data_IF_243891199490
#
_entry.id   IF_243891199490
#
_cell.length_a   1.000
_cell.length_b   1.000
_cell.length_c   1.000
_cell.angle_alpha   90.00
_cell.angle_beta   90.00
_cell.angle_gamma   90.00
#
_symmetry.space_group_name_H-M   'P 1'
#
loop_
_entity.id
_entity.type
_entity.pdbx_description
1 polymer ?
#
# COMPACT_ATOMS: atom_id res chain seq x y z
N UNK A 1 -5.36 -12.31 1.42
CA UNK A 1 -6.69 -11.03 1.23
C UNK A 1 -5.05 -9.48 1.35
N UNK A 2 -5.29 -9.34 -0.20
CA UNK A 2 -4.31 -8.26 -0.67
C UNK A 2 -4.54 -6.87 0.45
N UNK A 3 -3.45 -6.01 0.76
CA UNK A 3 -3.99 -4.36 1.29
C UNK A 3 -4.89 -3.89 0.62
N UNK A 4 -4.94 -4.05 -1.03
CA UNK A 4 -5.82 -3.58 -2.24
C UNK A 4 -7.30 -4.10 -1.65
N UNK A 5 -7.72 -5.14 -1.80
CA UNK A 5 -9.16 -6.50 -1.68
C UNK A 5 -9.32 -5.29 -0.64
N UNK A 6 -8.50 -5.32 0.52
CA UNK A 6 -8.78 -4.88 1.85
C UNK A 6 -9.62 -3.39 1.87
N UNK A 7 -9.12 -2.90 1.35
CA UNK A 7 -10.05 -1.11 1.17
C UNK A 7 -10.64 -1.12 0.22
N UNK A 8 -10.97 -2.10 -0.88
CA UNK A 8 -11.80 -2.21 -1.37
C UNK A 8 -13.02 -2.67 -1.10
N UNK A 9 -13.15 -3.39 -0.11
CA UNK A 9 -14.10 -3.97 0.42
C UNK A 9 -14.75 -3.49 1.71
N UNK A 10 -14.06 -2.62 2.11
CA UNK A 10 -14.18 -1.68 3.52
C UNK A 10 -14.76 -0.39 2.43
N UNK A 11 -14.18 0.00 1.43
CA UNK A 11 -15.29 1.40 1.04
C UNK A 11 -16.63 0.98 0.13
N UNK A 12 -16.90 -0.37 -0.35
CA UNK A 12 -18.09 -0.92 -0.78
C UNK A 12 -18.86 -1.22 0.34
N UNK A 13 -18.45 -1.69 0.98
CA UNK A 13 -19.57 -1.90 2.39
C UNK A 13 -19.53 -0.32 2.97
N UNK A 14 -19.10 0.89 2.90
CA UNK A 14 -19.49 2.07 3.15
C UNK A 14 -20.43 3.03 2.15
N UNK A 15 -20.58 2.25 1.10
CA UNK A 15 -21.57 2.50 0.09
C UNK A 15 -22.58 1.90 0.10
N UNK A 16 -22.77 0.41 0.47
CA UNK A 16 -23.72 -0.02 0.71
C UNK A 16 -24.56 0.58 2.16
N UNK A 17 -23.92 0.86 3.21
CA UNK A 17 -24.22 1.19 4.53
C UNK A 17 -24.90 2.82 4.74
N UNK A 18 -24.06 3.69 3.43
CA UNK A 18 -24.23 5.04 4.02
C UNK A 18 -26.03 5.08 3.93
N UNK A 19 -27.24 5.47 4.51
CA UNK A 19 -28.34 5.76 4.00
C UNK A 19 -28.14 7.22 2.96
N UNK A 20 -29.47 6.29 2.07
CA UNK A 20 -29.73 7.25 0.88
C UNK A 20 -30.04 8.69 1.57
N UNK A 21 -30.41 8.82 2.79
CA UNK A 21 -30.37 10.47 2.88
C UNK A 21 -29.56 11.09 3.80
N UNK A 22 -28.56 10.74 3.49
CA UNK A 22 -27.42 11.87 3.98
C UNK A 22 -26.31 12.39 2.73
N UNK A 23 -27.22 12.73 2.01
CA UNK A 23 -26.77 13.59 0.64
C UNK A 23 -26.00 14.73 1.14
N UNK A 24 -25.82 15.45 2.00
CA UNK A 24 -24.63 16.17 2.13
C UNK A 24 -23.15 16.27 2.62
N UNK A 25 -22.74 14.47 3.09
CA UNK A 25 -21.54 14.14 3.24
C UNK A 25 -21.01 13.41 2.26
N UNK A 26 -21.63 13.05 0.20
CA UNK A 26 -21.36 12.18 -0.12
C UNK A 26 -20.24 12.73 -1.10
N UNK A 27 -19.80 13.90 -1.12
CA UNK A 27 -18.74 15.18 -1.98
C UNK A 27 -17.55 14.79 -0.78
N UNK A 28 -17.61 15.18 0.41
CA UNK A 28 -16.58 14.66 1.29
C UNK A 28 -16.09 12.99 1.12
N UNK A 29 -17.06 12.19 1.11
CA UNK A 29 -17.15 10.60 1.12
C UNK A 29 -15.91 10.37 -0.04
N UNK A 30 -16.74 11.08 -1.11
CA UNK A 30 -15.78 10.75 -2.41
C UNK A 30 -14.76 11.51 -2.58
N UNK A 31 -14.50 12.89 -2.13
CA UNK A 31 -13.36 13.49 -2.02
C UNK A 31 -11.93 12.57 -0.79
N UNK A 32 -12.34 11.87 0.49
CA UNK A 32 -12.24 11.13 1.36
C UNK A 32 -11.48 9.73 0.26
N UNK A 33 -12.24 9.19 -0.57
CA UNK A 33 -11.70 7.79 -1.11
C UNK A 33 -11.06 8.40 -2.51
N UNK A 34 -10.91 9.48 -2.99
CA UNK A 34 -9.70 10.08 -3.86
C UNK A 34 -8.54 10.30 -3.24
N UNK A 35 -8.61 10.59 -1.99
CA UNK A 35 -7.21 11.13 -1.08
C UNK A 35 -6.81 9.55 -0.64
N UNK A 36 -7.56 8.29 -0.27
CA UNK A 36 -7.18 7.26 -0.06
C UNK A 36 -6.52 6.73 -1.03
N UNK A 37 -7.07 6.71 -2.16
CA UNK A 37 -6.29 5.74 -3.66
C UNK A 37 -4.76 6.99 -3.64
N UNK A 38 -5.20 8.10 -3.45
CA UNK A 38 -4.12 8.81 -3.92
C UNK A 38 -2.41 8.28 -3.14
N UNK A 39 -2.93 8.56 -1.81
CA UNK A 39 -2.05 7.94 -0.95
C UNK A 39 -1.25 6.45 -0.96
N UNK A 40 -2.57 5.10 -1.06
CA UNK A 40 -1.72 3.87 -1.45
C UNK A 40 -1.37 3.45 -2.86
N UNK A 41 -1.88 4.52 -4.25
CA UNK A 41 -0.91 4.46 -5.66
C UNK A 41 0.18 4.80 -5.10
N UNK A 42 0.73 6.05 -4.71
CA UNK A 42 2.03 6.51 -4.26
C UNK A 42 2.75 5.80 -3.67
N UNK A 43 2.03 4.97 -2.65
CA UNK A 43 3.00 4.22 -1.21
C UNK A 43 3.21 3.05 -2.88
N UNK A 44 2.79 2.50 -3.01
CA UNK A 44 3.09 0.99 -4.15
C UNK A 44 4.20 1.51 -5.03
N UNK A 45 3.60 2.79 -5.99
CA UNK A 45 4.75 3.10 -6.65
C UNK A 45 5.82 3.12 -6.22
N UNK A 46 6.22 4.06 -4.93
CA UNK A 46 7.50 4.06 -4.46
C UNK A 46 8.08 2.81 -4.22
N UNK A 47 7.29 1.59 -3.72
CA UNK A 47 7.95 0.61 -3.68
C UNK A 47 8.32 0.01 -5.19
N UNK A 48 7.30 0.30 -6.18
CA UNK A 48 7.86 -0.24 -7.36
C UNK A 48 9.23 0.32 -7.95
N UNK A 49 9.59 1.77 -7.38
CA UNK A 49 10.83 2.41 -7.95
C UNK A 49 11.72 1.54 -7.10
N UNK A 50 11.67 1.49 -5.52
CA UNK A 50 12.97 0.88 -4.86
C UNK A 50 12.97 -0.35 -5.49
N UNK A 51 12.24 -1.64 -5.89
CA UNK A 51 12.75 -2.51 -6.10
C UNK A 51 13.04 -1.90 -7.58
N UNK A 52 12.85 -1.49 -8.34
CA UNK A 52 13.42 -1.51 -9.80
C UNK A 52 14.73 -0.52 -9.96
N UNK A 53 15.12 0.12 -8.85
CA UNK A 53 16.45 0.63 -8.29
C UNK A 53 17.66 -1.04 -8.28
N UNK A 54 17.15 -1.57 -7.64
CA UNK A 54 18.26 -2.81 -7.50
C UNK A 54 18.81 -2.86 -8.92
N UNK A 55 17.99 -2.86 -10.52
CA UNK A 55 18.54 -2.82 -11.76
C UNK A 55 19.77 -2.37 -11.64
N UNK A 56 20.23 -0.74 -11.05
CA UNK A 56 20.94 -0.03 -11.10
C UNK A 56 22.28 -0.08 -10.51
N UNK A 57 21.92 -0.78 -9.26
CA UNK A 57 23.37 -1.21 -8.49
C UNK A 57 24.81 -2.13 -9.24
N UNK A 58 25.38 -1.53 -9.21
CA UNK A 58 26.49 -1.50 -9.87
C UNK A 58 27.50 -2.47 -9.03
N UNK A 59 27.67 -2.46 -7.69
CA UNK A 59 28.23 -3.02 -6.39
C UNK A 59 27.76 -4.09 -6.17
N UNK A 60 28.27 -5.70 -5.70
CA UNK A 60 27.48 -6.84 -5.09
C UNK A 60 27.29 -6.30 -3.56
N UNK A 61 28.01 -5.80 -2.98
CA UNK A 61 28.32 -5.25 -1.63
C UNK A 61 26.90 -4.17 -1.88
N UNK A 62 26.41 -3.19 -2.24
CA UNK A 62 25.32 -2.45 -2.04
C UNK A 62 24.47 -3.24 -2.79
N UNK A 63 24.20 -4.23 -3.76
CA UNK A 63 22.94 -4.50 -4.04
C UNK A 63 22.81 -6.09 -2.84
N UNK A 64 23.31 -6.40 -1.92
CA UNK A 64 23.26 -7.56 -0.92
C UNK A 64 22.42 -6.58 0.18
N UNK A 65 22.97 -5.10 0.30
CA UNK A 65 22.75 -4.24 1.68
C UNK A 65 21.32 -3.74 0.94
N UNK A 66 21.17 -3.60 -0.25
CA UNK A 66 20.20 -2.84 -0.53
C UNK A 66 18.79 -3.83 -0.70
N UNK A 67 19.07 -5.24 -0.84
CA UNK A 67 17.98 -6.10 -0.48
C UNK A 67 18.02 -6.67 0.45
N UNK A 68 18.63 -7.21 2.00
CA UNK A 68 19.02 -7.15 2.93
C UNK A 68 18.54 -6.15 4.16
N UNK A 69 17.90 -3.97 3.41
CA UNK A 69 17.66 -3.75 3.76
C UNK A 69 16.79 -3.15 3.50
N UNK A 70 15.64 -3.86 2.91
CA UNK A 70 14.92 -3.59 2.10
C UNK A 70 13.26 -3.21 2.33
N UNK A 71 13.12 -3.84 3.84
CA UNK A 71 12.21 -3.05 5.06
C UNK A 71 12.33 -1.92 5.33
N UNK A 72 13.89 -2.03 5.63
CA UNK A 72 14.22 -0.12 6.29
C UNK A 72 14.14 1.18 5.16
N UNK A 73 14.50 -0.04 4.04
CA UNK A 73 14.90 1.28 2.94
C UNK A 73 13.80 1.42 2.56
N UNK A 74 12.79 0.69 2.14
CA UNK A 74 11.30 1.00 1.90
C UNK A 74 10.65 1.87 2.80
N UNK A 75 11.00 2.05 3.83
CA UNK A 75 10.39 3.04 5.22
C UNK A 75 11.07 4.03 5.41
N UNK A 76 11.81 4.31 4.94
CA UNK A 76 12.39 5.79 5.18
C UNK A 76 12.08 6.16 3.36
N UNK A 77 12.10 5.82 2.49
CA UNK A 77 11.42 5.94 1.22
C UNK A 77 9.54 6.76 2.17
N UNK A 78 9.22 6.15 2.22
CA UNK A 78 7.54 6.36 3.16
C UNK A 78 7.77 7.70 3.61
N UNK A 79 8.40 7.48 4.85
CA UNK A 79 8.83 8.57 5.39
C UNK A 79 9.37 10.11 4.77
N UNK A 80 10.20 9.79 3.67
CA UNK A 80 10.83 11.01 3.40
C UNK A 80 9.46 11.78 2.12
N UNK A 81 8.95 10.38 1.16
CA UNK A 81 7.66 11.18 1.08
C UNK A 81 6.47 11.28 1.42
N UNK A 82 6.47 11.53 2.66
CA UNK A 82 5.44 11.91 3.80
C UNK A 82 4.02 10.99 3.08
N UNK A 83 4.27 9.55 2.98
CA UNK A 83 3.38 8.60 2.90
C UNK A 83 2.55 8.01 4.39
N UNK A 84 3.27 8.38 5.51
CA UNK A 84 2.37 7.77 6.23
C UNK A 84 1.45 8.92 7.23
N UNK A 85 2.11 10.12 6.82
CA UNK A 85 1.59 11.23 7.57
C UNK A 85 0.26 11.60 6.57
N UNK A 86 0.61 11.33 5.26
CA UNK A 86 -0.82 11.35 4.26
C UNK A 86 -2.15 10.21 4.96
N UNK A 87 -1.51 8.78 4.92
CA UNK A 87 -2.76 8.10 5.55
C UNK A 87 -2.97 7.76 7.08
N UNK A 88 -2.44 8.82 7.90
CA UNK A 88 -2.68 8.98 9.42
C UNK A 88 -3.53 10.07 8.96
N UNK A 89 -2.65 11.48 8.29
CA UNK A 89 -3.91 12.82 8.00
C UNK A 89 -5.44 11.93 7.46
N UNK A 90 -5.12 10.72 7.04
CA UNK A 90 -7.10 10.50 6.30
C UNK A 90 -7.38 9.76 7.63
N UNK A 91 -7.38 8.86 8.27
CA UNK A 91 -7.55 8.41 9.51
C UNK A 91 -8.43 9.56 10.31
N UNK A 92 -7.69 10.65 10.39
CA UNK A 92 -7.70 11.71 11.54
C UNK A 92 -9.72 12.66 10.24
N UNK A 93 -9.17 12.70 8.81
CA UNK A 93 -10.08 13.10 8.37
C UNK A 93 -11.37 12.37 8.27
N UNK A 94 -11.36 11.24 8.49
CA UNK A 94 -12.31 9.93 8.79
C UNK A 94 -13.12 10.35 9.68
N UNK A 95 -12.94 10.30 10.96
CA UNK A 95 -13.40 10.27 12.35
C UNK A 95 -13.68 11.62 12.01
N UNK A 96 -13.61 12.82 11.75
CA UNK A 96 -13.81 14.04 11.85
C UNK A 96 -15.65 13.47 10.84
N UNK A 97 -15.34 13.03 9.99
CA UNK A 97 -17.01 12.81 8.95
C UNK A 97 -17.65 12.20 9.45
N UNK A 98 -17.17 11.40 10.23
CA UNK A 98 -18.59 10.51 11.14
C UNK A 98 -18.18 11.42 12.82
N UNK A 99 -17.98 11.83 13.47
CA UNK A 99 -17.68 12.37 15.04
C UNK A 99 -19.26 13.40 15.18
N UNK A 100 -19.79 13.59 14.33
CA UNK A 100 -20.73 15.00 14.07
C UNK A 100 -21.63 14.30 14.50
N UNK A 101 -21.99 13.50 15.66
CA UNK A 101 -22.89 12.96 16.70
C UNK A 101 -24.54 12.97 16.40
N UNK A 102 -24.64 12.86 14.73
CA UNK A 102 -25.83 12.33 14.41
C UNK A 102 -25.57 10.54 14.18
N UNK A 103 -24.63 10.14 13.59
CA UNK A 103 -24.55 8.11 13.24
C UNK A 103 -23.75 7.75 14.11
N UNK A 104 -23.99 7.40 15.23
CA UNK A 104 -23.21 6.69 16.16
C UNK A 104 -23.94 5.26 15.98
N UNK A 105 -25.00 5.30 15.61
CA UNK A 105 -25.80 3.85 15.13
C UNK A 105 -24.83 3.12 13.68
N UNK A 106 -24.48 4.10 12.88
CA UNK A 106 -23.72 3.45 11.19
C UNK A 106 -22.53 3.34 12.13
N UNK A 107 -21.30 4.15 12.76
CA UNK A 107 -20.11 3.13 12.95
C UNK A 107 -20.65 1.87 13.93
N UNK A 108 -21.50 1.46 14.36
CA UNK A 108 -21.75 0.03 14.69
C UNK A 108 -21.89 -0.55 13.82
N UNK A 109 -22.47 -0.17 12.54
CA UNK A 109 -22.63 -1.57 11.41
C UNK A 109 -21.15 -1.37 10.41
N UNK A 110 -20.67 -0.25 10.60
CA UNK A 110 -19.49 -0.51 9.32
C UNK A 110 -18.20 -0.57 10.19
N UNK A 111 -18.03 -2.12 10.54
CA UNK A 111 -17.00 -2.50 11.25
C UNK A 111 -14.94 -2.76 10.49
N UNK A 112 -15.89 -3.17 9.51
CA UNK A 112 -14.77 -3.11 7.84
C UNK A 112 -13.50 -2.01 8.05
N UNK A 113 -14.61 -0.84 7.64
CA UNK A 113 -14.37 0.19 7.81
C UNK A 113 -13.85 1.18 8.35
N UNK A 114 -14.42 1.11 10.00
CA UNK A 114 -13.37 1.49 11.36
C UNK A 114 -12.18 0.26 11.32
N UNK A 115 -12.27 -0.82 10.73
CA UNK A 115 -11.04 -1.61 10.90
C UNK A 115 -9.76 -1.00 10.06
N UNK A 116 -10.23 -0.71 9.02
CA UNK A 116 -9.65 -0.30 7.76
C UNK A 116 -8.81 1.07 8.27
N UNK A 117 -9.58 1.88 9.40
CA UNK A 117 -9.17 3.66 9.56
C UNK A 117 -8.21 3.35 10.59
N UNK A 118 -8.79 2.05 11.57
CA UNK A 118 -7.69 1.81 12.60
C UNK A 118 -6.23 1.31 11.64
N UNK A 119 -6.17 0.92 10.58
CA UNK A 119 -5.08 0.19 10.19
C UNK A 119 -4.45 1.14 9.19
N UNK A 120 -5.37 1.98 9.18
CA UNK A 120 -4.37 3.29 8.55
C UNK A 120 -4.24 4.28 9.40
N UNK A 121 -4.76 4.63 10.48
CA UNK A 121 -3.86 5.24 11.65
C UNK A 121 -2.87 5.18 11.61
N UNK A 122 -2.55 3.81 11.88
CA UNK A 122 -1.07 3.14 11.79
C UNK A 122 -0.34 2.98 10.48
N UNK A 123 -0.79 3.79 9.77
CA UNK A 123 -0.11 4.16 8.19
C UNK A 123 1.68 3.22 7.96
N UNK A 124 2.44 3.40 8.98
CA UNK A 124 3.35 2.89 8.48
C UNK A 124 3.45 1.20 8.65
N UNK A 125 2.27 0.34 9.45
CA UNK A 125 2.14 -0.83 9.54
C UNK A 125 0.94 -1.24 8.55
N UNK A 126 0.47 -0.87 7.79
CA UNK A 126 -0.46 -0.77 6.89
C UNK A 126 0.48 -0.98 5.39
N UNK A 127 0.98 -0.36 5.16
CA UNK A 127 2.19 0.04 3.99
C UNK A 127 2.94 -1.91 4.06
N UNK A 128 3.92 -1.87 5.42
CA UNK A 128 4.84 -2.14 5.24
C UNK A 128 3.83 -3.76 5.28
N UNK A 129 2.81 -4.18 6.24
CA UNK A 129 2.05 -5.03 5.85
C UNK A 129 1.29 -5.55 5.03
N UNK A 130 1.29 -5.08 4.01
CA UNK A 130 0.79 -4.95 2.12
C UNK A 130 1.83 -5.66 1.97
N UNK A 131 3.19 -5.40 1.98
CA UNK A 131 4.65 -5.19 1.38
C UNK A 131 5.45 -6.89 2.03
N UNK A 132 5.00 -6.77 3.35
CA UNK A 132 5.98 -7.52 4.18
C UNK A 132 6.24 -8.83 3.19
N UNK A 133 5.10 -9.77 2.11
CA UNK A 133 5.64 -10.53 1.17
C UNK A 133 6.58 -10.82 0.30
N UNK A 134 6.88 -9.07 -0.29
CA UNK A 134 7.92 -8.52 -0.81
C UNK A 134 9.25 -7.72 -0.46
N UNK A 135 9.16 -7.56 1.23
CA UNK A 135 10.03 -7.41 1.72
C UNK A 135 11.08 -8.62 1.83
N UNK A 136 10.49 -9.73 2.57
CA UNK A 136 10.89 -10.84 2.79
C UNK A 136 11.42 -12.03 1.75
N UNK A 137 11.23 -11.52 0.38
CA UNK A 137 11.80 -12.16 -0.91
C UNK A 137 13.05 -11.43 -0.80
N UNK A 138 12.68 -10.22 -1.00
CA UNK A 138 14.39 -9.00 -1.06
C UNK A 138 15.23 -9.87 -0.35
N UNK A 139 15.31 -9.56 1.33
CA UNK A 139 15.79 -9.83 2.17
C UNK A 139 16.27 -11.21 2.13
N UNK A 140 15.31 -12.49 1.88
CA UNK A 140 16.11 -13.75 1.47
C UNK A 140 17.02 -14.10 -0.13
N UNK A 141 16.49 -12.80 -0.88
CA UNK A 141 17.70 -12.88 -1.88
C UNK A 141 18.96 -12.58 -1.82
N UNK A 142 18.98 -11.41 -1.07
CA UNK A 142 19.58 -10.90 -0.09
C UNK A 142 21.12 -11.68 0.64
N UNK A 143 20.41 -12.77 1.27
CA UNK A 143 21.20 -13.59 1.94
C UNK A 143 21.57 -14.68 0.85
N UNK A 144 20.36 -15.24 0.08
CA UNK A 144 21.36 -16.02 -0.99
C UNK A 144 22.45 -15.52 -1.46
N UNK A 145 22.55 -14.08 -2.14
CA UNK A 145 23.68 -13.84 -2.99
C UNK A 145 24.95 -13.58 -2.01
N UNK A 146 24.75 -13.03 -0.73
CA UNK A 146 25.44 -12.87 -0.10
C UNK A 146 26.72 -14.16 0.24
N UNK A 147 26.37 -14.84 -0.21
CA UNK A 147 27.17 -16.02 0.39
C UNK A 147 27.59 -17.16 -1.07
N UNK A 148 27.80 -16.75 -2.42
CA UNK A 148 28.13 -16.72 -3.52
C UNK A 148 29.44 -16.02 -3.83
N UNK A 149 30.22 -17.39 -4.73
CA UNK A 149 31.80 -17.15 -5.80
C UNK A 149 30.87 -15.78 -6.77
N UNK A 150 32.32 -15.10 -7.29
CA UNK A 150 31.99 -13.78 -8.25
C UNK A 150 30.73 -14.41 -9.25
N UNK A 151 31.23 -15.45 -9.91
CA UNK A 151 30.86 -16.38 -11.16
C UNK A 151 29.32 -16.67 -10.73
N UNK A 152 29.21 -17.53 -9.67
CA UNK A 152 28.01 -17.46 -9.10
C UNK A 152 26.77 -16.50 -9.10
N UNK A 153 27.37 -15.62 -8.42
CA UNK A 153 26.78 -14.85 -8.03
C UNK A 153 26.29 -13.81 -9.10
N UNK A 154 27.00 -13.75 -10.16
CA UNK A 154 26.81 -13.22 -11.48
C UNK A 154 25.69 -13.55 -12.41
N UNK A 155 25.61 -14.64 -12.33
CA UNK A 155 24.21 -15.72 -12.75
C UNK A 155 23.17 -15.52 -11.87
N UNK A 156 23.28 -15.79 -10.38
CA UNK A 156 22.13 -15.25 -9.42
C UNK A 156 21.74 -14.22 -9.50
N UNK A 157 22.36 -12.98 -9.37
CA UNK A 157 21.66 -11.29 -9.86
C UNK A 157 21.12 -11.28 -11.05
N UNK A 158 21.13 -11.77 -12.25
CA UNK A 158 20.25 -11.36 -13.19
C UNK A 158 19.01 -12.85 -12.59
N UNK A 159 18.90 -13.62 -12.23
CA UNK A 159 17.78 -14.64 -11.73
C UNK A 159 17.45 -13.69 -10.76
N UNK A 160 17.86 -13.26 -9.89
CA UNK A 160 16.60 -12.13 -8.45
C UNK A 160 16.73 -11.04 -9.18
N UNK A 161 16.82 -10.26 -10.40
CA UNK A 161 16.75 -9.34 -10.86
C UNK A 161 15.09 -9.56 -12.00
N UNK A 162 15.20 -10.57 -12.47
CA UNK A 162 14.28 -10.84 -13.18
C UNK A 162 13.09 -11.59 -12.44
N UNK A 163 12.79 -11.77 -11.45
CA UNK A 163 12.22 -12.42 -10.22
C UNK A 163 11.43 -11.32 -9.28
N UNK A 164 12.48 -10.31 -9.13
CA UNK A 164 11.60 -8.85 -8.92
C UNK A 164 11.08 -8.35 -9.96
N UNK A 165 11.07 -8.09 -11.10
CA UNK A 165 10.14 -7.82 -12.01
C UNK A 165 9.11 -8.56 -12.23
N UNK A 166 9.06 -9.61 -11.94
CA UNK A 166 7.93 -10.76 -12.10
C UNK A 166 7.00 -9.96 -10.80
N UNK A 167 7.58 -9.57 -9.45
CA UNK A 167 6.89 -8.65 -8.71
C UNK A 167 6.18 -7.32 -8.64
N UNK A 168 7.04 -6.40 -9.43
CA UNK A 168 6.98 -5.48 -9.92
C UNK A 168 5.66 -5.17 -11.06
N UNK A 169 5.57 -6.26 -11.72
CA UNK A 169 4.58 -6.52 -12.46
C UNK A 169 3.31 -7.05 -12.21
N UNK A 170 3.11 -8.17 -11.46
CA UNK A 170 2.27 -8.12 -10.02
C UNK A 170 1.72 -6.72 -9.74
N UNK A 171 2.53 -6.13 -9.18
CA UNK A 171 1.92 -4.96 -8.46
C UNK A 171 1.25 -4.13 -9.16
N UNK A 172 1.84 -3.84 -10.68
CA UNK A 172 1.34 -3.12 -11.12
C UNK A 172 -0.17 -3.75 -11.34
N UNK A 173 -0.63 -4.67 -11.87
CA UNK A 173 -1.68 -5.24 -12.36
C UNK A 173 -2.62 -5.15 -11.10
N UNK A 174 -2.20 -5.63 -9.77
CA UNK A 174 -3.06 -5.07 -8.21
C UNK A 174 -3.37 -3.32 -8.20
N UNK A 175 -2.38 -2.92 -8.73
CA UNK A 175 -2.69 -1.67 -8.51
C UNK A 175 -3.86 -0.57 -9.72
N UNK A 176 -3.49 -1.51 -11.08
CA UNK A 176 -4.53 -1.37 -11.90
C UNK A 176 -5.87 -1.69 -11.71
N UNK A 177 -6.10 -2.90 -11.24
CA UNK A 177 -7.83 -3.63 -10.36
C UNK A 177 -8.34 -2.55 -9.38
N UNK A 178 -7.01 -2.25 -8.25
CA UNK A 178 -7.82 -0.99 -7.46
C UNK A 178 -8.08 -0.20 -8.54
N UNK A 179 -7.31 0.58 -9.07
CA UNK A 179 -7.69 1.76 -9.76
C UNK A 179 -9.31 0.97 -10.65
N UNK A 180 -9.93 0.25 -11.54
CA UNK A 180 -10.28 0.01 -12.05
C UNK A 180 -12.10 -0.41 -11.16
N UNK A 181 -11.72 -1.05 -9.95
CA UNK A 181 -12.38 -1.27 -8.79
C UNK A 181 -12.95 0.33 -7.74
N UNK A 182 -12.24 1.20 -7.94
CA UNK A 182 -12.81 2.71 -6.88
C UNK A 182 -13.04 2.98 -8.52
N UNK A 183 -12.75 3.16 -9.62
CA UNK A 183 -13.95 3.87 -10.84
C UNK A 183 -15.84 3.43 -10.75
N UNK A 184 -15.45 2.21 -10.18
CA UNK A 184 -17.04 1.28 -10.41
C UNK A 184 -17.50 1.82 -9.20
N UNK A 185 -17.00 1.96 -7.63
CA UNK A 185 -17.21 2.41 -6.53
C UNK A 185 -17.88 3.89 -6.47
N UNK A 186 -16.50 4.43 -6.93
CA UNK A 186 -16.72 6.25 -6.50
C UNK A 186 -18.41 6.70 -7.28
N UNK A 187 -18.56 6.44 -8.33
CA UNK A 187 -20.01 7.12 -8.89
C UNK A 187 -21.75 6.67 -8.41
N UNK A 188 -20.87 5.62 -6.84
CA UNK A 188 -22.22 4.65 -6.48
C UNK A 188 -22.38 5.41 -5.03
N UNK A 189 -21.38 6.42 -4.09
CA UNK A 189 -21.09 7.20 -3.30
C UNK A 189 -21.89 8.16 -3.27
#
# INVERSE_FOLDING_TARGET
>A
MLLLDKIIDALSDLVVTLPKAQQYNRQELVDFTVSVQAEIERAIELAILYIDGTKRIGSEQELILHLQGASSGLMNVYNEFKVCVGLSGLADRFEQIFSSTHDAAIVGEVKEVNALFRDLANGESLVIDGLRGINKKMYAYGCELSVLSDEAFAAKRTEVVERLELEVQSMRAQLNVFRTSLQDILPLM
#
